data_IF_538679506947
#
_entry.id   IF_538679506947
#
_cell.length_a   1.000
_cell.length_b   1.000
_cell.length_c   1.000
_cell.angle_alpha   90.00
_cell.angle_beta   90.00
_cell.angle_gamma   90.00
#
_symmetry.space_group_name_H-M   'P 1'
#
loop_
_entity.id
_entity.type
_entity.pdbx_description
1 polymer ?
#
# COMPACT_ATOMS: atom_id res chain seq x y z
N UNK A 1 -4.34 -0.25 -15.35
CA UNK A 1 -3.36 -0.17 -16.15
C UNK A 1 -2.29 -1.39 -16.23
N UNK A 2 -2.57 -1.86 -17.14
CA UNK A 2 -1.58 -3.87 -17.11
C UNK A 2 -0.22 -3.62 -17.10
N UNK A 3 0.17 -3.54 -16.17
CA UNK A 3 1.99 -3.11 -16.24
C UNK A 3 2.82 -1.76 -16.78
N UNK A 4 3.65 -2.03 -16.68
CA UNK A 4 4.82 -1.11 -16.57
C UNK A 4 5.31 -0.54 -17.89
N UNK A 5 4.85 0.94 -17.99
CA UNK A 5 4.91 1.51 -19.42
C UNK A 5 6.26 1.38 -20.06
N UNK A 6 7.45 1.03 -19.60
CA UNK A 6 8.44 0.77 -20.02
C UNK A 6 9.17 -0.38 -20.24
N UNK A 7 10.02 -1.42 -21.33
CA UNK A 7 10.42 -2.58 -20.46
C UNK A 7 11.21 -2.78 -19.56
N UNK A 8 11.33 -3.60 -18.98
CA UNK A 8 12.66 -3.80 -17.68
C UNK A 8 13.52 -4.13 -18.45
N UNK A 9 14.04 -4.09 -19.54
CA UNK A 9 15.42 -3.71 -20.14
C UNK A 9 15.55 -2.09 -20.02
N UNK A 10 15.02 -1.32 -20.68
CA UNK A 10 14.54 0.12 -20.93
C UNK A 10 14.73 0.96 -19.05
N UNK A 11 13.92 0.13 -17.91
CA UNK A 11 14.09 0.73 -16.67
C UNK A 11 15.41 0.40 -16.04
N UNK A 12 16.29 -0.59 -16.43
CA UNK A 12 17.48 -1.28 -15.93
C UNK A 12 18.55 0.11 -16.61
N UNK A 13 18.53 0.36 -17.79
CA UNK A 13 19.37 0.95 -18.51
C UNK A 13 19.00 2.19 -18.56
N UNK A 14 17.90 3.31 -18.08
CA UNK A 14 17.76 4.36 -18.25
C UNK A 14 17.06 4.86 -16.95
N UNK A 15 16.47 4.20 -15.77
CA UNK A 15 16.20 4.50 -14.71
C UNK A 15 16.66 4.19 -13.31
N UNK A 16 17.34 2.64 -13.22
CA UNK A 16 18.15 1.85 -12.31
C UNK A 16 19.51 3.07 -11.80
N UNK A 17 20.05 3.39 -12.60
CA UNK A 17 21.24 4.27 -12.12
C UNK A 17 20.65 5.37 -10.70
N UNK A 18 19.80 5.75 -11.46
CA UNK A 18 18.89 7.17 -10.37
C UNK A 18 18.75 6.24 -9.21
N UNK A 19 17.82 5.33 -9.39
CA UNK A 19 17.14 4.61 -8.02
C UNK A 19 18.31 4.00 -7.32
N UNK A 20 19.29 3.36 -7.97
CA UNK A 20 20.92 2.72 -7.33
C UNK A 20 21.30 4.26 -6.36
N UNK A 21 21.58 5.14 -6.99
CA UNK A 21 22.51 6.42 -6.04
C UNK A 21 21.16 6.60 -5.38
N UNK A 22 19.91 7.26 -5.45
CA UNK A 22 19.33 7.67 -4.31
C UNK A 22 19.01 6.42 -2.80
N UNK A 23 18.86 5.59 -2.96
CA UNK A 23 18.58 4.18 -2.49
C UNK A 23 20.32 4.05 -1.35
N UNK A 24 21.26 4.06 -2.15
CA UNK A 24 22.79 4.30 -1.58
C UNK A 24 23.05 5.14 -0.73
N UNK A 25 22.50 6.47 -1.03
CA UNK A 25 22.52 7.97 0.14
C UNK A 25 21.65 7.65 0.65
N UNK A 26 20.63 7.20 0.84
CA UNK A 26 19.31 6.93 1.95
C UNK A 26 20.13 6.23 3.12
N UNK A 27 20.29 4.92 2.75
CA UNK A 27 21.25 3.58 3.36
C UNK A 27 22.34 4.83 4.33
N UNK A 28 23.16 5.42 3.24
CA UNK A 28 24.28 5.91 4.13
C UNK A 28 24.27 6.61 4.95
N UNK A 29 22.71 7.28 4.91
CA UNK A 29 22.26 8.55 6.03
C UNK A 29 21.64 7.42 7.09
N UNK A 30 21.12 6.37 7.02
CA UNK A 30 20.61 5.71 8.20
C UNK A 30 19.42 5.83 7.84
N UNK A 31 18.65 6.09 6.63
CA UNK A 31 17.54 5.87 6.64
C UNK A 31 16.81 4.93 6.21
N UNK A 32 16.16 4.07 7.18
CA UNK A 32 15.26 2.60 7.13
C UNK A 32 14.60 2.70 5.66
N UNK A 33 14.19 3.58 5.27
CA UNK A 33 13.03 3.05 4.28
C UNK A 33 13.11 4.09 2.64
N UNK A 34 13.17 3.51 1.70
CA UNK A 34 13.65 4.13 0.31
C UNK A 34 12.03 3.55 -0.05
N UNK A 35 11.25 4.67 -0.29
CA UNK A 35 10.04 3.84 -0.89
C UNK A 35 9.71 4.96 -2.53
N UNK A 36 9.02 4.00 -3.04
CA UNK A 36 8.42 4.62 -4.69
C UNK A 36 7.08 4.59 -4.71
N UNK A 37 6.67 5.50 -5.02
CA UNK A 37 4.99 5.84 -5.21
C UNK A 37 4.99 5.85 -6.61
N UNK A 38 4.34 4.78 -7.17
CA UNK A 38 3.73 4.17 -8.38
C UNK A 38 2.34 3.64 -8.65
N UNK A 39 1.81 4.01 -9.37
CA UNK A 39 0.34 2.96 -9.86
C UNK A 39 -0.19 2.52 -10.69
N UNK A 40 -1.10 1.51 -10.44
CA UNK A 40 -1.44 0.28 -11.55
C UNK A 40 -0.77 -0.90 -11.18
N UNK A 41 -0.17 -1.96 -12.13
CA UNK A 41 -0.10 -3.00 -11.75
C UNK A 41 1.56 -3.05 -11.39
N UNK A 42 2.07 -3.08 -10.63
CA UNK A 42 3.67 -2.76 -10.32
C UNK A 42 4.31 -4.27 -9.88
N UNK A 43 3.46 -5.38 -9.79
CA UNK A 43 4.53 -6.88 -9.66
C UNK A 43 5.66 -7.07 -10.60
N UNK A 44 5.78 -6.62 -12.10
CA UNK A 44 6.83 -6.65 -12.48
C UNK A 44 8.26 -5.84 -12.40
N UNK A 45 7.43 -4.20 -11.75
CA UNK A 45 8.26 -2.98 -11.17
C UNK A 45 9.28 -3.52 -10.18
N UNK A 46 8.37 -4.10 -9.07
CA UNK A 46 8.91 -4.40 -7.28
C UNK A 46 10.30 -5.55 -7.63
N UNK A 47 10.52 -6.06 -8.62
CA UNK A 47 11.97 -7.12 -8.60
C UNK A 47 12.85 -6.29 -9.27
N UNK A 48 12.50 -4.87 -9.74
CA UNK A 48 13.77 -4.39 -10.54
C UNK A 48 13.95 -3.22 -9.65
N UNK A 49 12.90 -2.73 -8.91
CA UNK A 49 13.62 -1.76 -7.24
C UNK A 49 14.38 -2.47 -6.15
N UNK A 50 13.95 -3.44 -5.80
CA UNK A 50 14.86 -4.36 -5.08
C UNK A 50 16.38 -4.61 -5.97
N UNK A 51 16.41 -4.98 -6.81
CA UNK A 51 18.09 -4.58 -7.34
C UNK A 51 18.86 -3.12 -7.18
N UNK A 52 17.50 -2.06 -7.25
CA UNK A 52 18.41 -0.52 -6.94
C UNK A 52 18.53 -0.52 -5.73
N UNK A 53 17.87 -1.57 -4.30
CA UNK A 53 18.11 -1.24 -3.30
C UNK A 53 17.08 -0.29 -2.37
N UNK A 54 15.74 -0.16 -3.53
CA UNK A 54 14.25 0.16 -2.92
C UNK A 54 13.62 -0.79 -2.23
N UNK A 55 13.12 -0.46 -0.77
CA UNK A 55 12.69 -1.49 -0.28
C UNK A 55 11.26 -1.44 0.38
N UNK A 56 10.65 0.06 -0.37
CA UNK A 56 9.52 0.42 -0.14
C UNK A 56 8.35 0.75 -1.41
N UNK A 57 6.86 0.30 -1.49
CA UNK A 57 5.87 1.18 -2.72
C UNK A 57 4.98 1.30 -1.89
N UNK A 58 4.31 2.58 -2.68
CA UNK A 58 3.05 2.96 -2.30
C UNK A 58 2.46 3.33 -3.46
N UNK A 59 0.96 3.43 -3.67
CA UNK A 59 -0.09 2.94 -3.08
C UNK A 59 0.20 1.37 -4.21
N UNK A 60 -0.30 0.63 -3.26
CA UNK A 60 -0.95 -1.17 -4.08
C UNK A 60 -1.98 -0.99 -4.36
N UNK A 61 -2.35 -0.53 -5.96
CA UNK A 61 -3.75 -0.94 -5.97
C UNK A 61 -4.24 -1.68 -5.92
N UNK A 62 -5.82 -1.73 -5.93
CA UNK A 62 -6.84 -3.53 -5.95
C UNK A 62 -7.17 -3.83 -7.54
N UNK A 63 -7.70 -2.76 -8.26
CA UNK A 63 -7.73 -3.23 -9.21
C UNK A 63 -7.01 -3.29 -10.52
N UNK A 64 -6.05 -3.24 -10.53
CA UNK A 64 -4.58 -3.74 -11.37
C UNK A 64 -3.94 -4.73 -11.12
N UNK A 65 -4.71 -5.57 -10.34
CA UNK A 65 -4.24 -6.74 -9.75
C UNK A 65 -3.21 -7.14 -9.39
N UNK A 66 -2.57 -6.07 -8.81
CA UNK A 66 -1.80 -6.05 -7.17
C UNK A 66 -2.15 -7.55 -6.51
N UNK A 67 -0.98 -8.23 -5.87
CA UNK A 67 -1.00 -9.45 -5.05
C UNK A 67 -0.22 -9.48 -4.76
N UNK A 68 -0.26 -8.72 -3.34
CA UNK A 68 0.35 -8.17 -1.69
C UNK A 68 0.40 -9.98 -1.18
N UNK A 69 0.05 -10.82 -1.20
CA UNK A 69 0.38 -11.77 -0.38
C UNK A 69 1.72 -13.19 -1.16
N UNK A 70 1.64 -12.69 -2.67
CA UNK A 70 2.41 -13.16 -3.67
C UNK A 70 3.75 -12.46 -3.54
N UNK A 71 3.69 -11.42 -3.10
CA UNK A 71 5.33 -9.98 -2.99
C UNK A 71 5.31 -10.20 -1.85
N UNK A 72 4.74 -10.51 -0.88
CA UNK A 72 5.16 -10.95 0.47
C UNK A 72 5.91 -12.07 0.90
N UNK A 73 5.39 -13.45 -0.25
CA UNK A 73 5.96 -15.01 -0.32
C UNK A 73 7.55 -14.45 -1.16
N UNK A 74 7.56 -13.74 -1.96
CA UNK A 74 8.31 -13.35 -3.02
C UNK A 74 9.87 -12.29 -1.99
N UNK A 75 9.21 -11.54 -1.38
CA UNK A 75 9.91 -10.29 -1.11
C UNK A 75 9.95 -10.22 0.67
N UNK A 76 10.16 -10.79 1.71
CA UNK A 76 9.66 -10.83 2.38
C UNK A 76 10.68 -9.34 3.43
N UNK A 77 11.09 -8.78 2.83
CA UNK A 77 11.65 -7.93 3.51
C UNK A 77 11.21 -6.05 2.65
N UNK A 78 10.42 -6.67 2.07
CA UNK A 78 9.89 -5.34 1.26
C UNK A 78 8.46 -4.78 1.70
N UNK A 79 8.92 -3.72 2.05
CA UNK A 79 7.55 -2.75 3.13
C UNK A 79 6.25 -2.64 1.85
N UNK A 80 4.88 -3.21 2.35
CA UNK A 80 4.12 -2.89 1.70
C UNK A 80 3.30 -1.86 2.06
N UNK A 81 2.77 -0.80 1.59
CA UNK A 81 1.96 -0.07 1.98
C UNK A 81 0.34 -0.04 0.65
N UNK A 82 -0.68 0.19 1.54
CA UNK A 82 -2.02 0.44 0.83
C UNK A 82 -3.04 -1.21 0.72
N UNK A 83 -3.29 -1.45 -0.69
CA UNK A 83 -4.17 -2.68 -0.98
C UNK A 83 -5.61 -2.60 -0.28
N UNK A 84 -5.74 -1.63 -0.02
CA UNK A 84 -7.57 -1.55 0.58
C UNK A 84 -8.36 -0.92 -0.30
N UNK A 85 -9.56 -1.34 -0.83
CA UNK A 85 -10.02 -0.89 -1.73
C UNK A 85 -10.89 0.40 -1.64
N UNK A 86 -10.81 1.59 -2.00
CA UNK A 86 -11.07 2.81 -1.86
C UNK A 86 -12.95 2.93 -2.14
N UNK A 87 -12.92 1.92 -3.10
CA UNK A 87 -14.65 1.52 -4.06
C UNK A 87 -15.35 0.91 -2.67
N UNK A 88 -15.08 0.68 -1.85
CA UNK A 88 -15.46 -0.16 -0.88
C UNK A 88 -16.16 1.13 0.28
N UNK A 89 -15.39 2.33 0.44
CA UNK A 89 -16.00 3.02 1.22
C UNK A 89 -16.99 4.11 -0.03
N UNK A 90 -17.24 4.46 -1.09
CA UNK A 90 -18.12 4.71 -1.68
C UNK A 90 -19.73 3.86 -1.84
N UNK A 91 -19.59 2.49 -1.83
CA UNK A 91 -20.78 1.97 -1.47
C UNK A 91 -21.02 2.03 0.08
N UNK A 92 -20.43 2.39 1.10
CA UNK A 92 -20.68 2.44 2.18
C UNK A 92 -21.71 1.06 3.06
N UNK A 93 -21.31 0.69 2.51
CA UNK A 93 -21.99 -1.13 2.97
C UNK A 93 -21.24 -1.35 3.67
N UNK A 94 -20.70 -1.42 5.11
CA UNK A 94 -20.32 -2.39 6.20
C UNK A 94 -19.71 -3.71 5.93
N UNK A 95 -20.55 -4.41 5.24
CA UNK A 95 -19.79 -6.13 5.08
C UNK A 95 -19.26 -5.78 4.39
N UNK A 96 -19.27 -4.98 3.09
CA UNK A 96 -17.89 -4.27 2.04
C UNK A 96 -16.81 -4.07 2.51
N UNK A 97 -16.98 -2.77 3.34
CA UNK A 97 -15.42 -2.84 4.11
C UNK A 97 -15.26 -3.77 5.65
N UNK A 98 -15.77 -4.72 6.06
CA UNK A 98 -15.26 -5.73 6.93
C UNK A 98 -15.00 -6.56 5.96
N UNK A 99 -14.91 -7.07 4.98
CA UNK A 99 -14.87 -8.22 4.08
C UNK A 99 -13.42 -7.93 3.39
N UNK A 100 -13.37 -6.36 3.02
CA UNK A 100 -12.02 -6.38 2.50
C UNK A 100 -11.01 -6.23 3.57
N UNK A 101 -11.26 -5.69 4.79
CA UNK A 101 -10.02 -4.96 5.73
C UNK A 101 -9.99 -6.41 6.23
N UNK A 102 -10.80 -8.09 6.61
CA UNK A 102 -10.57 -8.92 7.25
C UNK A 102 -9.63 -10.33 6.24
N UNK A 103 -10.08 -9.50 5.18
CA UNK A 103 -9.36 -11.05 4.06
C UNK A 103 -7.81 -10.31 3.81
N UNK A 104 -7.82 -9.51 3.90
CA UNK A 104 -6.30 -8.70 4.02
C UNK A 104 -5.78 -8.62 5.20
N UNK A 105 -5.96 -7.03 6.14
CA UNK A 105 -5.17 -6.96 6.88
C UNK A 105 -4.54 -7.70 8.37
N UNK A 106 -5.16 -9.01 8.82
CA UNK A 106 -4.50 -9.81 9.35
C UNK A 106 -3.25 -10.83 9.68
N UNK A 107 -3.29 -11.48 8.21
CA UNK A 107 -2.13 -12.22 7.43
C UNK A 107 -1.01 -11.18 6.65
N UNK A 108 -1.35 -9.71 6.38
CA UNK A 108 -0.10 -9.43 6.03
C UNK A 108 0.44 -8.19 7.39
N UNK A 109 -0.45 -8.24 8.15
CA UNK A 109 0.44 -7.46 9.50
C UNK A 109 0.97 -9.09 10.22
N UNK A 110 -0.01 -10.55 9.92
CA UNK A 110 1.51 -11.15 10.16
C UNK A 110 2.69 -11.14 10.19
N UNK A 111 2.63 -10.89 8.69
CA UNK A 111 3.96 -11.01 8.21
C UNK A 111 4.90 -10.37 8.38
N UNK A 112 4.67 -9.02 9.05
CA UNK A 112 5.04 -7.65 9.21
C UNK A 112 5.27 -6.57 7.73
N UNK A 113 6.17 -5.42 8.51
CA UNK A 113 6.21 -4.72 7.06
C UNK A 113 5.23 -4.21 5.86
N UNK A 114 4.25 -4.17 6.72
CA UNK A 114 2.34 -3.65 5.92
C UNK A 114 2.01 -2.76 7.12
N UNK A 115 1.66 -1.25 5.87
CA UNK A 115 0.93 -0.42 6.37
C UNK A 115 -0.41 -0.47 5.86
N UNK A 116 -1.24 -1.06 6.30
CA UNK A 116 -2.86 -0.68 5.75
C UNK A 116 -3.08 -0.05 5.83
N UNK A 117 -3.77 0.92 4.59
CA UNK A 117 -4.37 1.90 3.97
C UNK A 117 -5.13 1.98 2.49
N UNK A 118 -5.67 2.52 2.48
CA UNK A 118 -7.20 2.82 1.07
C UNK A 118 -5.73 2.63 0.23
N UNK A 119 -6.04 2.01 -0.90
CA UNK A 119 -5.56 1.63 -2.36
C UNK A 119 -5.08 3.61 -3.11
N UNK A 120 -5.83 4.19 -2.87
CA UNK A 120 -5.69 5.10 -3.30
C UNK A 120 -6.38 6.60 -2.49
N UNK A 121 -6.36 7.58 -2.24
CA UNK A 121 -7.24 9.32 -2.12
C UNK A 121 -8.55 8.98 -1.77
N UNK A 122 -9.78 9.07 -0.84
CA UNK A 122 -10.24 8.97 -0.25
C UNK A 122 -11.14 9.64 -1.67
N UNK A 123 -12.15 8.82 -2.45
CA UNK A 123 -13.08 9.55 -3.07
C UNK A 123 -14.60 10.36 -3.29
N UNK A 124 -14.75 11.45 -3.93
CA UNK A 124 -15.78 11.90 -3.51
C UNK A 124 -17.14 11.73 -3.42
N UNK A 125 -17.16 9.95 -3.82
CA UNK A 125 -18.72 9.29 -3.25
C UNK A 125 -18.64 8.29 -1.77
N UNK A 126 -17.00 8.27 -1.15
CA UNK A 126 -17.07 8.38 0.49
C UNK A 126 -17.83 8.93 1.23
N UNK A 127 -18.72 8.35 1.77
CA UNK A 127 -19.06 9.38 2.65
C UNK A 127 -18.46 9.22 4.52
N UNK A 128 -18.51 10.26 5.04
CA UNK A 128 -17.66 10.67 6.88
C UNK A 128 -17.97 9.26 7.53
N UNK A 129 -19.32 8.89 7.42
CA UNK A 129 -19.81 7.42 8.53
C UNK A 129 -19.07 6.44 7.92
N UNK A 130 -19.19 6.49 6.45
CA UNK A 130 -18.52 5.28 5.91
C UNK A 130 -16.64 4.85 6.13
N UNK A 131 -16.07 6.27 6.28
CA UNK A 131 -14.74 6.65 6.53
C UNK A 131 -14.71 5.97 8.02
N UNK A 132 -15.01 6.93 8.85
CA UNK A 132 -15.65 5.87 10.26
C UNK A 132 -15.23 5.03 10.42
N UNK A 133 -16.46 4.11 9.91
CA UNK A 133 -16.52 2.66 10.00
C UNK A 133 -15.25 1.91 9.85
N UNK A 134 -14.27 2.59 8.17
CA UNK A 134 -12.91 1.54 8.04
C UNK A 134 -12.48 2.11 9.14
N UNK A 135 -11.66 3.07 9.23
CA UNK A 135 -11.10 3.94 10.20
C UNK A 135 -11.16 2.90 11.89
N UNK A 136 -12.28 2.83 12.25
CA UNK A 136 -12.36 1.75 13.36
C UNK A 136 -12.29 0.90 13.56
N UNK A 137 -12.91 -0.18 12.41
CA UNK A 137 -12.53 -1.32 12.03
C UNK A 137 -11.31 -1.81 11.63
N UNK A 138 -10.39 -1.02 11.36
CA UNK A 138 -8.86 -1.16 11.07
C UNK A 138 -8.58 -0.70 12.10
N UNK A 139 -8.22 0.34 13.42
CA UNK A 139 -8.19 -0.01 14.59
C UNK A 139 -8.04 -1.16 15.25
N UNK A 140 -9.22 -1.55 15.02
CA UNK A 140 -9.49 -2.58 16.02
C UNK A 140 -8.71 -4.03 15.42
N UNK A 141 -8.17 -4.54 13.77
CA UNK A 141 -7.65 -4.86 13.63
C UNK A 141 -6.30 -5.18 13.72
N UNK A 142 -5.44 -3.78 13.73
CA UNK A 142 -4.63 -3.50 13.89
C UNK A 142 -3.73 -3.50 15.48
N UNK A 143 -4.70 -3.97 16.47
CA UNK A 143 -4.43 -3.60 17.80
C UNK A 143 -4.58 -2.33 18.49
N UNK A 144 -5.27 -1.24 17.93
CA UNK A 144 -4.87 0.43 18.16
C UNK A 144 -6.49 0.81 18.90
N UNK A 145 -7.31 -0.42 19.40
CA UNK A 145 -8.45 0.45 19.21
C UNK A 145 -9.09 1.85 19.76
N UNK A 146 -8.23 2.32 20.52
CA UNK A 146 -8.37 3.54 21.14
C UNK A 146 -7.82 4.42 20.49
N UNK A 147 -7.54 4.39 18.78
CA UNK A 147 -6.95 5.53 18.00
C UNK A 147 -8.05 7.11 18.29
N UNK A 148 -7.62 7.80 18.30
CA UNK A 148 -8.25 8.90 18.51
C UNK A 148 -8.81 9.35 17.15
N UNK A 149 -9.79 9.18 16.95
CA UNK A 149 -10.14 9.75 15.69
C UNK A 149 -10.74 11.83 16.32
N UNK A 150 -11.26 12.23 14.80
CA UNK A 150 -11.44 13.32 14.78
C UNK A 150 -12.68 13.13 15.28
N UNK A 151 -13.28 13.49 16.55
CA UNK A 151 -15.00 13.38 16.51
C UNK A 151 -15.27 14.81 16.00
N UNK A 152 -16.79 14.26 15.49
CA UNK A 152 -17.35 14.90 14.97
C UNK A 152 -17.90 15.92 15.60
N UNK A 153 -17.67 16.96 15.70
CA UNK A 153 -18.30 18.36 16.44
C UNK A 153 -19.77 18.01 16.20
N UNK A 154 -20.19 17.95 17.61
CA UNK A 154 -21.79 18.08 17.69
C UNK A 154 -22.80 18.83 17.39
N UNK A 155 -23.44 18.22 16.15
CA UNK A 155 -24.11 19.51 15.09
C UNK A 155 -24.96 20.18 15.93
#
# INVERSE_FOLDING_TARGET
RGGMLISPRHFRELCSPSYREIASVARDCGVPMAAVDSDGNTMELIPLLVECGVNALFPFEVKPGNDLFALRRRFPEFVLMGWLEKETLNEGNESAIRGELTAKVPGLLASGRYFPNGDHGIQPLATFPSLCRFLTLLHELTGNPEGEFPRTPPG
#
